data_IF_219979748489
#
_entry.id   IF_219979748489
#
_cell.length_a   1.000
_cell.length_b   1.000
_cell.length_c   1.000
_cell.angle_alpha   90.00
_cell.angle_beta   90.00
_cell.angle_gamma   90.00
#
_symmetry.space_group_name_H-M   'P 1'
#
loop_
_entity.id
_entity.type
_entity.pdbx_description
1 polymer ?
#
# COMPACT_ATOMS: atom_id res chain seq x y z
N UNK A 1 3.21 -4.00 9.52
CA UNK A 1 3.33 -4.94 8.11
C UNK A 1 2.98 -4.95 7.05
N UNK A 2 3.30 -5.14 5.71
CA UNK A 2 2.08 -4.88 4.67
C UNK A 2 2.29 -6.54 4.50
N UNK A 3 0.45 -5.90 3.76
CA UNK A 3 -0.24 -7.45 2.89
C UNK A 3 -0.84 -6.85 2.01
N UNK A 4 -0.38 -8.02 0.90
CA UNK A 4 -0.30 -7.75 -0.54
C UNK A 4 -2.22 -7.76 -0.64
N UNK A 5 -2.84 -7.05 -1.33
CA UNK A 5 -4.49 -6.56 -1.74
C UNK A 5 -4.81 -6.14 -3.02
N UNK A 6 -4.64 -7.61 -4.03
CA UNK A 6 -4.95 -7.53 -5.58
C UNK A 6 -3.85 -6.38 -5.82
N UNK A 7 -4.25 -5.42 -5.93
CA UNK A 7 -3.06 -4.60 -7.26
C UNK A 7 -2.08 -4.00 -6.16
N UNK A 8 -2.28 -3.76 -4.91
CA UNK A 8 -1.74 -2.99 -3.58
C UNK A 8 -1.60 -3.85 -2.66
N UNK A 9 -0.40 -2.98 -1.86
CA UNK A 9 -0.11 -3.57 -0.65
C UNK A 9 -0.33 -2.44 0.70
N UNK A 10 -1.49 -3.24 1.42
CA UNK A 10 -1.82 -2.77 2.37
C UNK A 10 -1.06 -2.43 3.73
N UNK A 11 -0.68 -1.47 4.47
CA UNK A 11 -0.42 -1.49 5.45
C UNK A 11 -1.48 -1.33 6.84
N UNK A 12 -0.53 -2.73 7.47
CA UNK A 12 -2.16 -3.28 8.41
C UNK A 12 -1.04 -3.28 9.73
N UNK A 13 -0.12 -2.10 10.47
CA UNK A 13 0.47 -1.51 11.01
C UNK A 13 -1.01 -0.79 12.16
N UNK A 14 -1.13 -0.68 13.11
CA UNK A 14 -1.92 0.18 13.81
C UNK A 14 -2.21 1.96 13.55
N UNK A 15 -1.13 1.93 13.15
CA UNK A 15 -0.60 3.81 13.07
C UNK A 15 -0.36 4.09 11.14
N UNK A 16 -0.55 3.03 10.17
CA UNK A 16 0.11 3.07 9.64
C UNK A 16 -1.27 2.69 7.99
N UNK A 17 -2.24 3.02 8.45
CA UNK A 17 -3.53 3.12 7.53
C UNK A 17 -3.14 3.85 6.10
N UNK A 18 -3.03 3.05 5.25
CA UNK A 18 -2.15 3.23 3.73
C UNK A 18 -1.80 2.02 2.99
N UNK A 19 -2.26 2.32 1.63
CA UNK A 19 -2.56 1.49 0.73
C UNK A 19 -1.73 1.88 -0.48
N UNK A 20 -0.39 1.19 -0.75
CA UNK A 20 0.57 1.72 -1.64
C UNK A 20 0.44 0.24 -3.24
N UNK A 21 0.17 1.65 -3.99
CA UNK A 21 -0.02 0.94 -5.50
C UNK A 21 0.86 -0.13 -6.37
N UNK A 22 0.70 -1.11 -6.71
CA UNK A 22 1.39 -2.06 -7.89
C UNK A 22 1.61 -1.23 -9.09
N UNK A 23 2.41 -0.78 -9.37
CA UNK A 23 2.52 -0.25 -11.34
C UNK A 23 3.61 -1.44 -11.78
N UNK A 24 3.09 -1.50 -13.14
CA UNK A 24 3.74 -2.80 -14.13
C UNK A 24 4.72 -4.08 -12.92
N UNK A 25 3.97 -4.96 -12.22
CA UNK A 25 4.08 -5.63 -11.09
C UNK A 25 4.72 -5.44 -9.74
N UNK A 26 5.62 -3.91 -10.39
CA UNK A 26 6.17 -2.88 -9.00
C UNK A 26 5.70 -2.76 -7.66
N UNK A 27 5.87 -3.19 -6.61
CA UNK A 27 5.10 -2.08 -5.76
C UNK A 27 5.71 -0.43 -5.40
N UNK A 28 4.63 0.17 -5.29
CA UNK A 28 5.31 1.47 -5.31
C UNK A 28 4.99 1.92 -3.50
N UNK A 29 6.28 2.16 -2.74
CA UNK A 29 6.55 2.27 -1.28
C UNK A 29 6.95 3.97 -1.33
N UNK A 30 6.00 4.63 -1.90
CA UNK A 30 6.20 5.91 -2.00
C UNK A 30 4.95 6.75 -1.00
N UNK A 31 5.64 7.21 0.34
CA UNK A 31 4.04 7.95 0.88
C UNK A 31 3.44 8.77 0.29
N UNK A 32 3.95 10.09 -0.53
CA UNK A 32 3.51 10.61 -1.31
C UNK A 32 2.34 10.39 -2.02
N UNK A 33 2.65 8.62 -2.53
CA UNK A 33 1.43 8.09 -3.59
C UNK A 33 0.56 7.04 -2.81
N UNK A 34 1.06 7.20 -1.37
CA UNK A 34 0.34 6.62 -0.77
C UNK A 34 -1.15 6.66 -1.00
N UNK A 35 -2.31 5.97 -0.40
CA UNK A 35 -3.71 6.00 -0.35
C UNK A 35 -4.25 5.87 0.39
N UNK A 36 -5.50 6.14 1.23
CA UNK A 36 -6.00 6.10 2.63
C UNK A 36 -7.06 4.29 2.23
N UNK A 37 -6.95 3.39 2.46
CA UNK A 37 -7.77 2.62 1.82
C UNK A 37 -9.15 2.99 1.94
N UNK A 38 -10.07 2.35 1.23
CA UNK A 38 -11.94 2.45 1.36
C UNK A 38 -12.07 1.19 2.81
#
# INVERSE_FOLDING_TARGET
>A
PLKEQDTELICTGQDCGLAYPVRDGIPVLLVDEARRPE
#
